data_IF_761563939286
#
_entry.id   IF_761563939286
#
_cell.length_a   1.000
_cell.length_b   1.000
_cell.length_c   1.000
_cell.angle_alpha   90.00
_cell.angle_beta   90.00
_cell.angle_gamma   90.00
#
_symmetry.space_group_name_H-M   'P 1'
#
loop_
_entity.id
_entity.type
_entity.pdbx_description
1 polymer ?
#
# COMPACT_ATOMS: atom_id res chain seq x y z
N UNK A 1 23.38 -25.25 22.04
CA UNK A 1 22.02 -25.46 22.15
C UNK A 1 21.80 -24.96 21.17
N UNK A 2 21.25 -25.37 19.39
CA UNK A 2 20.96 -24.94 18.60
C UNK A 2 19.36 -23.80 18.12
N UNK A 3 19.32 -22.99 18.67
CA UNK A 3 17.97 -22.31 18.40
C UNK A 3 17.21 -22.96 17.28
N UNK A 4 16.10 -23.50 17.29
CA UNK A 4 15.59 -23.69 16.18
C UNK A 4 14.47 -22.33 15.71
N UNK A 5 14.92 -22.17 15.04
CA UNK A 5 14.00 -20.51 14.39
C UNK A 5 13.09 -21.16 13.61
N UNK A 6 11.51 -21.67 14.51
CA UNK A 6 10.49 -22.12 13.95
C UNK A 6 9.98 -21.03 13.00
N UNK A 7 9.58 -21.32 11.90
CA UNK A 7 8.99 -20.24 11.75
C UNK A 7 7.31 -19.23 12.01
N UNK A 8 7.07 -18.83 12.47
CA UNK A 8 5.73 -18.73 12.92
C UNK A 8 5.08 -18.53 11.59
N UNK A 9 4.08 -19.48 11.36
CA UNK A 9 3.48 -19.48 10.37
C UNK A 9 2.23 -18.46 10.15
N UNK A 10 2.94 -16.94 9.19
CA UNK A 10 2.50 -15.93 9.36
C UNK A 10 0.61 -16.45 9.31
N UNK A 11 -0.04 -16.25 10.06
CA UNK A 11 -1.62 -16.42 9.75
C UNK A 11 -2.34 -15.10 9.42
N UNK A 12 -2.49 -15.02 7.67
CA UNK A 12 -2.75 -13.09 7.29
C UNK A 12 -4.54 -13.39 8.61
N UNK A 13 -4.43 -12.21 8.80
CA UNK A 13 -5.59 -11.60 9.80
C UNK A 13 -6.41 -11.73 8.77
N UNK A 14 -7.82 -12.41 8.92
CA UNK A 14 -8.83 -11.75 7.99
C UNK A 14 -9.49 -10.55 9.00
N UNK A 15 -9.46 -9.58 7.84
CA UNK A 15 -10.20 -8.25 7.86
C UNK A 15 -11.54 -7.80 7.00
N UNK A 16 -12.04 -6.58 6.92
CA UNK A 16 -13.05 -6.26 6.39
C UNK A 16 -12.28 -5.06 5.64
N UNK A 17 -11.13 -4.65 6.46
CA UNK A 17 -10.52 -3.46 5.19
C UNK A 17 -10.10 -3.82 4.25
N UNK A 18 -10.19 -2.44 3.45
CA UNK A 18 -10.27 -2.54 2.02
C UNK A 18 -8.42 -2.37 2.03
N UNK A 19 -7.85 -3.14 0.43
CA UNK A 19 -6.24 -3.20 0.12
C UNK A 19 -6.42 -1.77 -0.10
N UNK A 20 -5.20 -1.01 0.57
CA UNK A 20 -4.63 0.34 1.05
C UNK A 20 -4.02 0.72 -0.34
N UNK A 21 -3.44 -0.20 -1.57
CA UNK A 21 -3.27 -0.23 -2.80
C UNK A 21 -4.39 -0.30 -3.97
N UNK A 22 -5.06 -1.51 -4.19
CA UNK A 22 -6.54 -1.25 -5.13
C UNK A 22 -7.62 -0.14 -4.53
N UNK A 23 -7.56 0.06 -3.64
CA UNK A 23 -8.75 0.22 -2.82
C UNK A 23 -10.03 -0.37 -2.80
N UNK A 24 -10.02 -1.80 -3.43
CA UNK A 24 -10.98 -3.07 -3.56
C UNK A 24 -11.68 -2.85 -2.32
N UNK A 25 -12.77 -2.99 -2.49
CA UNK A 25 -13.38 -3.13 -0.51
C UNK A 25 -13.96 -5.30 -1.07
N UNK A 26 -14.02 -5.77 -0.35
CA UNK A 26 -14.09 -7.19 -0.31
C UNK A 26 -14.67 -7.91 0.55
N UNK A 27 -15.26 -8.60 0.78
CA UNK A 27 -16.23 -9.48 1.93
C UNK A 27 -14.71 -10.21 2.67
N UNK A 28 -14.86 -10.19 4.21
CA UNK A 28 -14.15 -10.82 5.18
C UNK A 28 -13.11 -11.97 4.72
N UNK A 29 -11.71 -11.13 4.31
CA UNK A 29 -10.79 -11.34 3.38
C UNK A 29 -9.28 -11.83 4.33
N UNK A 30 -8.45 -12.69 3.90
CA UNK A 30 -7.13 -13.27 4.15
C UNK A 30 -6.38 -11.66 3.47
N UNK A 31 -5.58 -10.55 4.47
CA UNK A 31 -5.10 -10.14 3.94
C UNK A 31 -3.48 -9.47 4.59
N UNK A 32 -2.67 -8.97 3.90
CA UNK A 32 -1.15 -9.21 4.37
C UNK A 32 -1.38 -8.01 5.13
N UNK A 33 -0.73 -7.68 6.54
CA UNK A 33 -0.68 -6.70 7.27
C UNK A 33 0.94 -6.12 7.28
N UNK A 34 1.04 -4.97 6.60
CA UNK A 34 2.27 -4.21 6.57
C UNK A 34 2.22 -3.12 7.89
N UNK A 35 2.97 -3.27 8.50
CA UNK A 35 3.71 -2.25 9.87
C UNK A 35 4.60 -1.64 9.47
N UNK A 36 3.95 0.25 9.62
CA UNK A 36 4.94 1.47 9.27
C UNK A 36 5.13 2.18 10.36
N UNK A 37 6.13 1.95 11.61
CA UNK A 37 5.49 2.52 12.74
C UNK A 37 4.64 2.75 13.28
N UNK A 38 3.71 3.43 14.05
CA UNK A 38 2.81 3.06 14.76
C UNK A 38 1.44 2.33 14.06
N UNK A 39 1.62 2.72 13.02
CA UNK A 39 0.44 2.64 12.16
C UNK A 39 0.43 1.16 11.28
N UNK A 40 -0.35 0.05 11.20
CA UNK A 40 -0.68 -0.87 10.26
C UNK A 40 -1.90 -0.59 9.23
N UNK A 41 -0.65 -1.29 8.24
CA UNK A 41 -1.20 -1.04 6.75
C UNK A 41 -1.83 -2.34 6.22
N UNK A 42 -3.16 -2.48 5.42
CA UNK A 42 -3.83 -3.68 4.71
C UNK A 42 -3.62 -4.14 3.33
N UNK A 43 -3.11 -4.88 2.80
CA UNK A 43 -3.26 -5.12 1.48
C UNK A 43 -3.48 -6.52 0.97
N UNK A 44 -3.84 -6.60 -0.34
CA UNK A 44 -4.48 -8.28 -0.59
C UNK A 44 -3.49 -8.97 -1.32
N UNK A 45 -2.32 -8.60 -0.99
CA UNK A 45 -1.36 -9.41 -1.83
C UNK A 45 -0.24 -8.92 -0.97
N UNK A 46 1.04 -9.51 -1.50
CA UNK A 46 2.58 -8.70 -1.48
C UNK A 46 2.78 -7.97 -2.04
N UNK A 47 2.89 -7.94 -3.25
CA UNK A 47 3.05 -7.03 -4.48
C UNK A 47 2.93 -5.69 -4.13
N UNK A 48 1.27 -5.75 -3.76
CA UNK A 48 1.04 -4.21 -3.54
C UNK A 48 1.45 -3.58 -2.02
N UNK A 49 1.89 -4.04 -1.34
CA UNK A 49 2.44 -3.85 0.22
C UNK A 49 4.09 -3.44 -0.43
N UNK A 50 4.78 -3.87 -1.25
CA UNK A 50 5.80 -3.74 -1.93
C UNK A 50 6.24 -2.34 -2.82
N UNK A 51 4.85 -2.12 -3.41
CA UNK A 51 4.49 -0.94 -4.51
C UNK A 51 4.34 0.24 -4.06
N UNK A 52 3.57 0.12 -2.56
CA UNK A 52 3.28 0.67 -1.33
C UNK A 52 4.90 1.56 -0.31
N UNK A 53 5.64 0.41 -0.25
CA UNK A 53 7.16 0.94 0.49
C UNK A 53 7.41 1.86 -0.63
N UNK A 54 7.84 1.40 -2.00
CA UNK A 54 8.69 1.93 -2.73
C UNK A 54 8.03 3.41 -3.31
N UNK A 55 6.91 3.48 -3.55
CA UNK A 55 5.96 4.43 -3.89
C UNK A 55 5.86 5.99 -2.67
N UNK A 56 5.30 5.55 -1.66
CA UNK A 56 5.29 6.11 -0.19
C UNK A 56 6.29 7.49 0.33
N UNK A 57 7.21 7.38 -0.50
CA UNK A 57 8.17 8.56 -0.09
C UNK A 57 9.00 9.22 -0.99
N UNK A 58 8.49 8.87 -2.21
CA UNK A 58 9.13 9.29 -3.39
C UNK A 58 8.98 11.04 -4.01
N UNK A 59 7.34 11.26 -3.79
CA UNK A 59 6.94 12.75 -3.53
C UNK A 59 6.15 13.17 -1.82
N UNK A 60 6.19 14.26 -2.01
CA UNK A 60 4.91 14.69 -1.20
C UNK A 60 3.38 14.48 -1.29
N UNK A 61 3.35 14.56 -2.45
CA UNK A 61 1.97 14.62 -3.03
C UNK A 61 1.37 13.01 -3.25
N UNK A 62 2.49 12.01 -3.36
CA UNK A 62 2.44 10.42 -3.13
C UNK A 62 2.30 9.69 -2.19
N UNK A 63 2.71 10.40 -0.96
CA UNK A 63 2.84 10.54 -0.03
C UNK A 63 1.45 10.70 1.15
N UNK A 64 1.20 12.23 0.26
CA UNK A 64 -0.18 12.90 0.93
C UNK A 64 -1.51 11.52 0.29
N UNK A 65 -1.63 11.41 -0.65
CA UNK A 65 -2.48 10.64 -1.56
C UNK A 65 -2.50 8.88 -0.89
N UNK A 66 -1.36 8.70 -0.35
CA UNK A 66 -1.42 6.83 0.08
C UNK A 66 -2.02 7.08 1.19
N UNK A 67 -1.59 8.12 2.36
CA UNK A 67 -2.49 7.87 3.41
C UNK A 67 -3.81 8.09 3.76
N UNK A 68 -4.26 8.87 2.40
CA UNK A 68 -5.89 8.82 2.32
C UNK A 68 -6.64 7.83 2.38
N UNK A 69 -7.70 7.91 2.99
CA UNK A 69 -8.30 6.10 3.09
C UNK A 69 -9.31 6.05 1.27
N UNK A 70 -8.62 4.62 1.15
CA UNK A 70 -9.04 3.89 -0.03
C UNK A 70 -10.11 4.99 -0.88
N UNK A 71 -11.08 4.77 0.02
CA UNK A 71 -12.26 5.16 -0.88
C UNK A 71 -12.78 7.07 -0.89
N UNK A 72 -11.73 7.60 -0.43
CA UNK A 72 -11.68 9.14 -0.23
C UNK A 72 -10.71 9.30 -1.35
N UNK A 73 -10.22 8.63 -1.63
CA UNK A 73 -8.95 8.94 -2.83
C UNK A 73 -9.47 9.68 -4.33
N UNK A 74 -9.22 10.73 -4.64
CA UNK A 74 -9.91 11.36 -5.64
C UNK A 74 -8.89 10.53 -6.72
N UNK A 75 -8.89 9.28 -7.72
CA UNK A 75 -7.76 9.18 -8.83
C UNK A 75 -8.71 9.46 -10.04
N UNK A 76 -9.40 10.54 -10.24
CA UNK A 76 -9.99 10.54 -11.59
C UNK A 76 -10.52 9.29 -12.28
N UNK A 77 -10.48 7.99 -11.77
CA UNK A 77 -11.01 7.16 -12.69
C UNK A 77 -9.88 6.11 -12.42
N UNK A 78 -8.43 6.79 -12.56
CA UNK A 78 -6.91 5.89 -13.02
C UNK A 78 -6.78 4.66 -11.44
N UNK A 79 -6.13 3.98 -12.00
CA UNK A 79 -5.41 2.94 -10.91
C UNK A 79 -4.23 4.09 -10.29
N UNK A 80 -4.07 3.27 -8.82
CA UNK A 80 -2.81 3.93 -8.32
C UNK A 80 -1.58 4.08 -8.79
N UNK A 81 -1.36 2.94 -9.94
CA UNK A 81 0.24 2.80 -9.95
C UNK A 81 -0.06 3.71 -11.80
N UNK A 82 -1.25 4.05 -11.62
CA UNK A 82 -1.03 5.14 -13.16
C UNK A 82 -0.90 6.63 -12.57
N UNK A 83 -1.81 6.68 -11.33
CA UNK A 83 -2.20 8.06 -10.67
C UNK A 83 -0.31 8.38 -10.47
N UNK A 84 0.65 7.36 -9.48
CA UNK A 84 1.99 7.42 -9.15
C UNK A 84 2.79 7.77 -10.69
N UNK A 85 2.46 6.84 -11.57
CA UNK A 85 3.07 7.16 -12.82
C UNK A 85 3.35 8.93 -13.07
N UNK A 86 2.22 9.23 -13.42
CA UNK A 86 1.70 10.22 -14.03
C UNK A 86 2.68 11.43 -13.33
N UNK A 87 2.01 11.14 -11.78
CA UNK A 87 3.41 12.43 -10.40
C UNK A 87 4.63 12.11 -10.80
N UNK A 88 4.95 10.75 -11.15
CA UNK A 88 6.21 11.45 -11.20
C UNK A 88 7.12 11.26 -12.19
N UNK A 89 6.42 11.67 -13.51
CA UNK A 89 6.44 11.99 -14.71
C UNK A 89 6.67 13.69 -14.34
N UNK A 90 5.24 14.48 -14.23
CA UNK A 90 5.26 16.19 -13.54
C UNK A 90 6.30 16.11 -12.71
N UNK A 91 6.99 15.53 -11.99
CA UNK A 91 7.83 15.54 -11.24
C UNK A 91 8.93 16.05 -11.77
N UNK A 92 9.34 14.73 -12.51
CA UNK A 92 10.39 14.93 -12.88
C UNK A 92 10.63 16.05 -14.41
N UNK A 93 9.65 16.68 -14.78
CA UNK A 93 9.53 17.54 -15.84
C UNK A 93 9.36 19.04 -15.62
N UNK A 94 9.66 19.39 -13.95
CA UNK A 94 9.74 20.60 -13.17
C UNK A 94 11.02 20.95 -12.84
N UNK A 95 11.67 19.59 -12.64
CA UNK A 95 13.45 19.97 -12.13
C UNK A 95 14.66 20.02 -13.60
N UNK A 96 13.74 20.03 -15.02
CA UNK A 96 14.48 20.54 -16.34
C UNK A 96 14.10 21.64 -17.13
#
# INVERSE_FOLDING_TARGET
MSSVFIPKVIRKPTTHHACRWCAKRSLRKQMYKLRDGPVDWWFCNDEHALEWLDNRHKTYSINEMLRIEPRERDLNGKTIDQWVRDELSQANESDA
#
